data_IF_595290693198
#
_entry.id   IF_595290693198
#
_cell.length_a   1.000
_cell.length_b   1.000
_cell.length_c   1.000
_cell.angle_alpha   90.00
_cell.angle_beta   90.00
_cell.angle_gamma   90.00
#
_symmetry.space_group_name_H-M   'P 1'
#
loop_
_entity.id
_entity.type
_entity.pdbx_description
1 polymer ?
#
# COMPACT_ATOMS: atom_id res chain seq x y z
N UNK A 1 9.92 -5.48 -0.86
CA UNK A 1 8.68 -5.60 -1.02
C UNK A 1 8.79 -6.84 -2.24
N UNK A 2 7.95 -7.35 -1.88
CA UNK A 2 7.37 -8.55 -2.40
C UNK A 2 7.19 -8.59 -4.11
N UNK A 3 7.97 -9.13 -4.77
CA UNK A 3 7.30 -9.50 -6.59
C UNK A 3 6.75 -10.51 -6.82
N UNK A 4 5.02 -9.61 -7.61
CA UNK A 4 4.44 -10.95 -8.11
C UNK A 4 4.89 -11.09 -9.05
N UNK A 5 4.44 -12.38 -9.41
CA UNK A 5 4.84 -13.63 -10.91
C UNK A 5 3.02 -13.74 -11.22
N UNK A 6 3.10 -13.78 -12.70
CA UNK A 6 2.35 -14.31 -13.25
C UNK A 6 2.27 -15.11 -14.37
N UNK A 7 1.72 -15.61 -15.10
CA UNK A 7 1.30 -16.38 -16.18
C UNK A 7 0.88 -15.58 -17.12
N UNK A 8 0.57 -16.65 -18.61
CA UNK A 8 -0.18 -15.30 -19.89
C UNK A 8 -1.56 -15.22 -18.90
N UNK A 9 -2.58 -15.70 -18.33
CA UNK A 9 -4.04 -15.69 -17.82
C UNK A 9 -4.08 -14.75 -16.44
N UNK A 10 -2.87 -14.84 -16.00
CA UNK A 10 -3.19 -14.15 -14.34
C UNK A 10 -2.18 -14.28 -13.50
N UNK A 11 -2.37 -13.84 -12.32
CA UNK A 11 -1.30 -14.25 -11.18
C UNK A 11 -1.75 -15.43 -10.42
N UNK A 12 0.20 -16.04 -10.28
CA UNK A 12 0.25 -17.22 -10.27
C UNK A 12 1.01 -17.03 -8.08
N UNK A 13 1.16 -16.02 -8.04
CA UNK A 13 1.93 -16.20 -7.13
C UNK A 13 2.79 -14.82 -6.20
N UNK A 14 3.13 -15.54 -4.87
CA UNK A 14 4.80 -14.27 -4.76
C UNK A 14 6.05 -14.89 -4.52
N UNK A 15 6.76 -13.93 -4.79
CA UNK A 15 8.07 -14.29 -4.55
C UNK A 15 8.66 -13.86 -3.23
N UNK A 16 8.89 -14.86 -2.57
CA UNK A 16 8.86 -15.05 -1.09
C UNK A 16 10.64 -14.97 -0.85
N UNK A 17 11.52 -16.00 -1.35
CA UNK A 17 12.48 -16.16 -1.48
C UNK A 17 13.67 -16.04 -2.69
N UNK A 18 14.00 -14.81 -2.88
CA UNK A 18 14.75 -14.87 -4.08
C UNK A 18 15.94 -15.28 -4.48
N UNK A 19 16.20 -16.21 -5.09
CA UNK A 19 17.74 -16.36 -4.94
C UNK A 19 18.24 -16.42 -6.29
N UNK A 20 19.90 -16.55 -6.77
CA UNK A 20 20.43 -16.28 -8.28
C UNK A 20 20.31 -17.52 -9.35
N UNK A 21 20.22 -18.65 -8.91
CA UNK A 21 19.73 -19.53 -9.73
C UNK A 21 18.41 -20.42 -9.62
N UNK A 22 17.58 -20.28 -8.50
CA UNK A 22 16.63 -20.72 -7.46
C UNK A 22 15.95 -19.86 -6.98
N UNK A 23 14.31 -19.88 -6.93
CA UNK A 23 13.52 -18.91 -5.82
C UNK A 23 12.48 -19.87 -5.75
N UNK A 24 11.82 -19.27 -4.37
CA UNK A 24 10.77 -19.59 -3.99
C UNK A 24 9.75 -18.97 -3.78
N UNK A 25 8.90 -19.44 -4.31
CA UNK A 25 7.37 -18.80 -4.63
C UNK A 25 6.27 -19.66 -3.61
N UNK A 26 5.23 -18.82 -3.10
CA UNK A 26 4.65 -18.79 -2.50
C UNK A 26 3.14 -18.81 -3.52
N UNK A 27 2.66 -19.75 -4.08
CA UNK A 27 1.47 -20.01 -4.37
C UNK A 27 -0.07 -19.13 -4.17
N UNK A 28 -0.79 -18.72 -5.03
CA UNK A 28 -2.18 -18.34 -4.69
C UNK A 28 -3.22 -18.84 -3.97
N UNK A 29 -2.71 -20.42 -4.35
CA UNK A 29 -3.90 -21.62 -3.82
C UNK A 29 -3.26 -22.33 -2.46
N UNK A 30 -1.72 -21.54 -2.06
CA UNK A 30 -1.87 -21.53 -0.98
C UNK A 30 -2.81 -21.34 0.44
N UNK A 31 -3.09 -22.33 0.94
CA UNK A 31 -4.19 -22.13 2.46
C UNK A 31 -3.92 -20.68 3.08
N UNK A 32 -2.73 -20.59 3.43
CA UNK A 32 -2.14 -19.42 4.19
C UNK A 32 -1.91 -17.93 3.22
N UNK A 33 -2.19 -17.91 2.12
CA UNK A 33 -1.68 -16.81 1.10
C UNK A 33 -3.12 -16.13 1.06
N UNK A 34 -3.24 -14.61 1.46
CA UNK A 34 -4.43 -14.22 1.16
C UNK A 34 -3.79 -12.88 0.18
N UNK A 35 -4.50 -12.79 -0.58
CA UNK A 35 -4.28 -11.71 -1.60
C UNK A 35 -5.62 -10.93 -1.76
N UNK A 36 -5.29 -9.62 -1.63
CA UNK A 36 -5.95 -8.23 -1.56
C UNK A 36 -7.06 -7.96 -2.89
N UNK A 37 -8.37 -7.98 -3.64
CA UNK A 37 -8.40 -7.96 -4.74
C UNK A 37 -9.72 -7.29 -4.59
N UNK A 38 -10.19 -6.47 -6.38
CA UNK A 38 -10.92 -5.82 -6.64
C UNK A 38 -12.05 -6.42 -7.80
N UNK A 39 -13.41 -6.32 -7.54
CA UNK A 39 -13.91 -7.28 -8.56
C UNK A 39 -14.07 -6.08 -9.56
N UNK A 40 -13.80 -6.25 -10.99
CA UNK A 40 -13.71 -5.62 -12.31
C UNK A 40 -15.10 -4.93 -12.57
N UNK A 41 -16.77 -5.38 -11.76
CA UNK A 41 -17.77 -5.11 -12.02
C UNK A 41 -18.04 -4.05 -11.28
N UNK A 42 -17.89 -4.46 -9.96
CA UNK A 42 -18.69 -3.55 -8.59
C UNK A 42 -17.82 -2.65 -8.35
N UNK A 43 -16.70 -2.89 -8.15
CA UNK A 43 -15.39 -1.95 -7.58
C UNK A 43 -15.00 -2.60 -6.34
N UNK A 44 -16.24 -3.74 -5.63
CA UNK A 44 -16.17 -3.97 -4.47
C UNK A 44 -14.41 -4.85 -4.20
N UNK A 45 -14.04 -4.53 -2.84
CA UNK A 45 -13.08 -5.50 -2.14
C UNK A 45 -13.20 -6.10 -1.46
N UNK A 46 -12.58 -7.30 -1.62
CA UNK A 46 -12.37 -8.12 -0.96
C UNK A 46 -11.05 -9.49 -0.56
N UNK A 47 -10.88 -10.30 0.12
CA UNK A 47 -9.43 -11.04 0.48
C UNK A 47 -10.08 -12.11 -0.07
N UNK A 48 -9.05 -13.01 -1.31
CA UNK A 48 -9.51 -14.11 -1.94
C UNK A 48 -8.38 -14.75 -1.59
N UNK A 49 -8.17 -16.24 -0.59
CA UNK A 49 -7.28 -17.05 0.00
C UNK A 49 -7.88 -18.31 -1.24
N UNK A 50 -6.27 -18.59 -0.92
CA UNK A 50 -6.11 -20.32 -1.37
C UNK A 50 -6.93 -21.74 -0.35
N UNK A 51 -6.76 -22.42 -1.28
CA UNK A 51 -7.81 -23.80 -0.59
C UNK A 51 -7.08 -24.96 -0.41
N UNK A 52 -5.59 -24.67 -0.84
CA UNK A 52 -4.64 -25.95 -1.51
C UNK A 52 -4.94 -26.35 -2.53
N UNK A 53 -6.26 -26.35 -2.99
CA UNK A 53 -6.34 -26.73 -4.50
C UNK A 53 -5.88 -25.53 -5.58
N UNK A 54 -5.45 -26.32 -6.94
CA UNK A 54 -4.61 -25.64 -7.79
C UNK A 54 -5.69 -24.94 -8.91
N UNK A 55 -6.97 -25.41 -8.39
CA UNK A 55 -8.30 -24.80 -9.34
C UNK A 55 -9.63 -23.84 -8.81
N UNK A 56 -9.14 -24.09 -7.34
CA UNK A 56 -10.06 -23.33 -6.47
C UNK A 56 -9.43 -22.03 -5.58
N UNK A 57 -10.07 -21.12 -4.88
CA UNK A 57 -10.35 -20.13 -4.40
C UNK A 57 -11.15 -19.53 -3.12
N UNK A 58 -11.00 -19.40 -2.47
CA UNK A 58 -12.42 -19.02 -1.38
C UNK A 58 -12.81 -17.78 -1.18
N UNK A 59 -13.71 -16.63 -1.40
CA UNK A 59 -13.45 -15.33 -0.36
C UNK A 59 -14.62 -15.97 0.69
N UNK A 60 -14.01 -16.12 1.71
CA UNK A 60 -14.26 -16.48 2.84
C UNK A 60 -15.12 -15.76 4.27
N UNK A 61 -14.80 -14.33 3.49
CA UNK A 61 -15.45 -13.26 4.16
C UNK A 61 -15.92 -12.23 3.24
N UNK A 62 -16.89 -12.16 2.91
CA UNK A 62 -17.74 -10.99 2.48
C UNK A 62 -19.16 -10.03 3.07
N UNK A 63 -19.15 -8.81 3.48
CA UNK A 63 -20.40 -8.13 3.48
C UNK A 63 -21.13 -8.69 2.95
N UNK A 64 -22.90 -9.12 3.52
CA UNK A 64 -24.23 -9.54 2.71
C UNK A 64 -24.40 -8.76 1.59
N UNK A 65 -24.19 -7.82 1.80
CA UNK A 65 -24.29 -6.44 0.58
C UNK A 65 -23.32 -6.31 -0.22
N UNK A 66 -22.38 -7.36 -0.06
CA UNK A 66 -21.46 -7.07 -1.19
C UNK A 66 -22.03 -7.38 -2.61
N UNK A 67 -21.50 -6.44 -3.45
CA UNK A 67 -22.37 -6.64 -4.88
C UNK A 67 -21.12 -7.28 -5.50
N UNK A 68 -20.51 -8.98 -5.14
CA UNK A 68 -19.90 -9.81 -5.72
C UNK A 68 -20.81 -11.17 -6.80
N UNK A 69 -21.13 -11.17 -7.88
CA UNK A 69 -21.74 -12.28 -8.63
C UNK A 69 -20.90 -13.19 -8.95
N UNK A 70 -21.59 -14.61 -9.52
CA UNK A 70 -20.99 -15.73 -10.66
C UNK A 70 -20.66 -15.44 -12.17
N UNK A 71 -19.42 -15.54 -12.27
CA UNK A 71 -18.83 -14.94 -13.66
C UNK A 71 -18.13 -13.85 -13.32
N UNK A 72 -17.67 -13.19 -12.01
CA UNK A 72 -16.99 -11.85 -11.97
C UNK A 72 -15.40 -11.82 -12.31
N UNK A 73 -15.02 -10.63 -12.55
CA UNK A 73 -13.74 -11.10 -12.89
C UNK A 73 -13.05 -10.34 -11.56
N UNK A 74 -12.15 -10.76 -11.40
CA UNK A 74 -11.06 -10.35 -9.51
C UNK A 74 -9.64 -9.76 -10.47
N UNK A 75 -9.15 -8.77 -9.73
CA UNK A 75 -8.45 -8.62 -9.90
C UNK A 75 -7.44 -7.91 -8.99
N UNK A 76 -5.61 -7.77 -8.75
CA UNK A 76 -5.00 -7.44 -7.58
C UNK A 76 -5.51 -5.78 -7.47
N UNK A 77 -5.69 -5.80 -6.44
CA UNK A 77 -6.25 -4.32 -5.40
C UNK A 77 -4.88 -3.42 -5.65
N UNK A 78 -3.40 -3.53 -5.79
CA UNK A 78 -2.54 -2.65 -5.50
C UNK A 78 -2.53 -2.41 -3.79
N UNK A 79 -3.45 -2.86 -2.96
CA UNK A 79 -3.24 -2.41 -1.25
C UNK A 79 -1.89 -3.24 -0.50
N UNK A 80 -1.10 -2.65 -0.34
CA UNK A 80 -0.16 -2.85 0.81
C UNK A 80 0.95 -3.07 -0.39
N UNK A 81 1.27 -3.18 -1.59
CA UNK A 81 2.48 -3.20 -2.16
C UNK A 81 3.13 -3.85 -2.99
N UNK A 82 2.34 -5.01 -2.38
CA UNK A 82 3.26 -6.19 -3.11
C UNK A 82 2.45 -7.00 -4.25
N UNK A 83 1.48 -6.58 -4.43
CA UNK A 83 0.96 -6.88 -5.86
C UNK A 83 0.65 -5.33 -6.59
N UNK A 84 1.30 -5.43 -7.95
CA UNK A 84 0.75 -4.14 -8.31
C UNK A 84 -1.27 -4.36 -8.95
N UNK A 85 -1.56 -2.85 -8.96
CA UNK A 85 -2.97 -3.24 -9.16
C UNK A 85 -3.44 -3.49 -10.58
N UNK A 86 -4.54 -4.30 -10.70
CA UNK A 86 -5.46 -4.66 -12.04
C UNK A 86 -4.47 -5.54 -12.86
N UNK A 87 -4.07 -6.72 -11.83
CA UNK A 87 -3.65 -8.28 -12.52
C UNK A 87 -4.84 -8.95 -12.31
N UNK A 88 -5.25 -9.57 -13.36
CA UNK A 88 -6.07 -10.64 -13.08
C UNK A 88 -5.56 -11.86 -12.38
N UNK A 89 -6.87 -11.97 -11.84
CA UNK A 89 -6.64 -13.26 -10.48
C UNK A 89 -7.29 -14.56 -10.79
N UNK A 90 -8.51 -14.32 -11.22
CA UNK A 90 -9.37 -15.41 -10.36
C UNK A 90 -11.19 -15.06 -10.87
N UNK A 91 -11.89 -15.86 -11.59
CA UNK A 91 -13.20 -16.04 -11.86
C UNK A 91 -14.09 -16.19 -10.98
N UNK A 92 -14.76 -15.61 -10.18
CA UNK A 92 -16.45 -15.99 -9.28
C UNK A 92 -17.26 -17.22 -9.95
N UNK A 93 -16.99 -18.28 -9.34
CA UNK A 93 -17.42 -19.24 -9.69
C UNK A 93 -19.22 -19.61 -8.94
N UNK A 94 -19.03 -18.80 -7.36
CA UNK A 94 -20.31 -19.30 -7.34
C UNK A 94 -20.42 -17.98 -5.69
N UNK A 95 -21.60 -17.88 -5.61
CA UNK A 95 -21.32 -16.65 -4.08
C UNK A 95 -22.86 -17.51 -3.60
N UNK A 96 -22.59 -17.55 -2.16
CA UNK A 96 -23.38 -18.19 -1.50
C UNK A 96 -23.83 -17.07 -0.19
N UNK A 97 -24.91 -17.19 -0.04
CA UNK A 97 -25.80 -15.64 1.13
C UNK A 97 -26.70 -16.58 1.79
N UNK A 98 -26.34 -17.23 3.03
CA UNK A 98 -27.21 -18.39 3.64
C UNK A 98 -28.05 -17.22 4.87
N UNK A 99 -28.77 -17.48 4.79
CA UNK A 99 -30.08 -16.62 6.11
C UNK A 99 -29.25 -16.97 7.34
N UNK A 100 -28.97 -16.18 7.71
CA UNK A 100 -28.48 -16.11 9.49
C UNK A 100 -26.63 -16.70 9.44
N UNK A 101 -26.38 -16.82 8.26
CA UNK A 101 -24.92 -16.24 8.44
C UNK A 101 -24.22 -15.26 8.51
N UNK A 102 -23.23 -14.86 9.47
CA UNK A 102 -22.73 -13.53 9.40
C UNK A 102 -22.40 -12.30 8.45
N UNK A 103 -21.94 -13.40 7.25
CA UNK A 103 -21.02 -13.29 6.29
C UNK A 103 -21.18 -13.82 4.78
N UNK A 104 -21.16 -13.53 3.60
CA UNK A 104 -21.60 -14.30 2.37
C UNK A 104 -19.57 -15.07 2.45
N UNK A 105 -19.81 -15.79 1.48
CA UNK A 105 -18.90 -16.60 1.10
C UNK A 105 -18.94 -17.00 -0.45
N UNK A 106 -17.85 -16.91 -1.07
CA UNK A 106 -17.39 -17.19 -2.73
C UNK A 106 -16.39 -18.11 -2.54
N UNK A 107 -16.87 -18.92 -3.99
CA UNK A 107 -15.57 -19.71 -4.94
C UNK A 107 -15.07 -18.76 -5.94
N UNK A 108 -13.74 -19.17 -6.47
CA UNK A 108 -13.30 -18.62 -7.71
C UNK A 108 -12.27 -19.42 -7.85
N UNK A 109 -12.41 -19.63 -9.12
CA UNK A 109 -11.64 -20.25 -10.02
C UNK A 109 -10.27 -19.05 -10.16
N UNK A 110 -8.89 -19.69 -10.21
CA UNK A 110 -7.60 -18.87 -10.72
C UNK A 110 -7.84 -19.08 -12.10
N UNK A 111 -7.50 -17.86 -12.64
CA UNK A 111 -7.17 -17.56 -14.46
C UNK A 111 -5.62 -18.21 -14.61
N UNK A 112 -4.79 -18.31 -13.39
CA UNK A 112 -3.68 -18.93 -13.84
C UNK A 112 -3.40 -20.90 -13.95
N UNK A 113 -3.02 -20.95 -14.72
CA UNK A 113 -2.58 -22.51 -14.84
C UNK A 113 -1.88 -23.32 -13.90
N UNK A 114 -1.89 -22.66 -12.42
CA UNK A 114 -1.32 -23.31 -11.34
C UNK A 114 -0.62 -24.50 -11.27
N UNK A 115 -1.47 -25.75 -11.90
CA UNK A 115 -1.13 -27.15 -11.97
C UNK A 115 0.04 -27.77 -13.09
N UNK A 116 0.27 -26.41 -14.08
CA UNK A 116 1.23 -26.85 -15.22
C UNK A 116 2.00 -25.32 -15.43
N UNK A 117 2.56 -24.95 -14.54
CA UNK A 117 3.04 -23.80 -15.03
C UNK A 117 5.15 -24.34 -15.25
N UNK A 118 5.02 -23.52 -16.43
CA UNK A 118 6.34 -23.89 -16.95
C UNK A 118 6.77 -22.20 -17.09
N UNK A 119 6.70 -21.28 -17.78
CA UNK A 119 6.96 -20.15 -17.57
C UNK A 119 6.39 -19.06 -16.81
N UNK A 120 6.77 -17.97 -15.89
CA UNK A 120 6.75 -17.11 -15.64
C UNK A 120 7.24 -15.96 -15.63
N UNK A 121 6.51 -14.57 -15.27
CA UNK A 121 6.93 -13.26 -15.61
C UNK A 121 6.89 -12.83 -14.38
N UNK A 122 8.03 -12.07 -14.04
CA UNK A 122 7.81 -11.32 -12.44
C UNK A 122 7.42 -10.22 -12.39
N UNK A 123 6.68 -9.29 -12.08
CA UNK A 123 5.85 -7.86 -12.02
C UNK A 123 6.69 -7.36 -10.71
N UNK A 124 7.47 -6.88 -10.93
CA UNK A 124 8.27 -5.29 -10.06
C UNK A 124 7.36 -4.52 -9.70
N UNK A 125 6.72 -3.98 -8.68
CA UNK A 125 6.13 -2.57 -8.25
C UNK A 125 6.89 -1.57 -8.50
N UNK A 126 6.35 -0.13 -9.08
CA UNK A 126 7.34 0.81 -9.72
C UNK A 126 7.50 1.38 -8.65
N UNK A 127 9.31 1.15 -8.21
CA UNK A 127 9.85 1.88 -6.99
C UNK A 127 9.07 3.23 -7.25
N UNK A 128 8.90 4.36 -6.49
CA UNK A 128 8.82 5.62 -6.38
C UNK A 128 9.85 6.43 -6.49
N UNK A 129 11.15 5.79 -6.02
CA UNK A 129 12.55 6.00 -6.27
C UNK A 129 13.07 6.72 -7.87
N UNK A 130 12.40 6.07 -8.84
CA UNK A 130 13.04 6.96 -10.16
C UNK A 130 11.85 7.94 -10.79
N UNK A 131 11.67 8.78 -10.12
CA UNK A 131 11.51 10.06 -10.88
C UNK A 131 12.25 10.78 -11.42
N UNK A 132 12.27 11.45 -12.71
CA UNK A 132 13.60 12.30 -13.33
C UNK A 132 14.04 12.64 -11.84
N UNK A 133 15.45 13.08 -12.02
CA UNK A 133 16.34 13.74 -11.07
C UNK A 133 15.73 15.09 -10.64
N UNK A 134 15.47 15.45 -9.58
CA UNK A 134 14.91 16.71 -9.35
C UNK A 134 15.86 17.83 -9.73
N UNK A 135 15.67 18.71 -10.68
CA UNK A 135 16.83 19.65 -11.20
C UNK A 135 16.97 20.43 -10.15
N UNK A 136 18.46 20.16 -9.56
CA UNK A 136 19.40 20.87 -8.90
C UNK A 136 18.87 22.53 -8.57
N UNK A 137 17.77 23.06 -8.12
CA UNK A 137 17.34 24.32 -7.22
C UNK A 137 18.39 25.01 -6.41
N UNK A 138 19.80 24.42 -6.27
CA UNK A 138 20.60 25.32 -4.95
C UNK A 138 20.50 26.42 -5.44
N UNK A 139 19.41 26.97 -4.32
CA UNK A 139 19.88 28.45 -4.18
C UNK A 139 21.36 29.07 -4.03
N UNK A 140 21.38 29.77 -5.12
CA UNK A 140 22.55 30.94 -4.50
C UNK A 140 22.33 31.63 -3.64
N UNK A 141 22.99 31.32 -2.56
CA UNK A 141 23.46 32.08 -1.15
C UNK A 141 24.12 32.70 -1.54
N UNK A 142 23.66 34.05 -2.26
CA UNK A 142 24.69 35.06 -2.11
C UNK A 142 25.09 35.55 -1.07
N UNK A 143 26.78 35.41 -0.10
CA UNK A 143 26.72 35.24 0.36
C UNK A 143 27.28 36.88 0.62
N UNK A 144 26.06 37.73 1.23
CA UNK A 144 26.81 39.41 1.28
C UNK A 144 27.87 39.27 2.22
N UNK A 145 29.07 39.84 2.27
CA UNK A 145 30.15 39.63 3.25
C UNK A 145 29.95 40.97 4.27
N UNK A 146 29.46 40.44 5.26
CA UNK A 146 29.30 41.24 6.74
C UNK A 146 30.98 42.14 6.91
N UNK A 147 30.34 43.35 6.41
CA UNK A 147 31.32 44.02 6.73
C UNK A 147 31.58 44.72 8.15
N UNK A 148 32.73 43.88 9.45
CA UNK A 148 32.84 44.90 10.22
C UNK A 148 32.88 46.15 10.58
N UNK A 149 31.66 46.92 11.89
CA UNK A 149 31.84 48.19 12.14
C UNK A 149 32.90 48.42 13.01
N UNK A 150 33.49 49.48 12.86
CA UNK A 150 34.59 50.11 13.39
C UNK A 150 34.35 50.52 14.75
N UNK A 151 35.38 50.47 15.97
CA UNK A 151 34.89 50.74 17.22
C UNK A 151 34.23 52.49 17.60
N UNK A 152 33.54 52.35 18.35
CA UNK A 152 32.72 53.77 18.37
C UNK A 152 33.37 54.16 19.88
N UNK A 153 33.89 55.03 20.44
CA UNK A 153 34.41 55.52 21.40
C UNK A 153 33.30 55.86 22.44
N UNK A 154 32.96 55.42 23.76
CA UNK A 154 32.39 55.41 24.94
C UNK A 154 32.50 57.01 25.51
N UNK A 155 31.18 57.65 25.43
CA UNK A 155 31.16 57.95 27.05
C UNK A 155 30.04 57.21 27.98
N UNK A 156 29.77 57.57 28.91
CA UNK A 156 28.85 56.93 30.39
C UNK A 156 27.72 57.95 30.70
N UNK A 157 26.52 57.52 31.01
CA UNK A 157 25.69 57.90 32.16
C UNK A 157 24.96 57.36 32.81
N UNK A 158 24.52 57.17 33.86
CA UNK A 158 24.87 56.52 35.43
C UNK A 158 23.57 56.12 35.83
N UNK A 159 23.38 55.02 36.95
CA UNK A 159 22.74 54.32 37.18
C UNK A 159 20.82 55.05 37.65
N UNK A 160 20.02 54.05 37.52
CA UNK A 160 18.87 54.51 38.56
C UNK A 160 17.86 53.30 38.49
N UNK A 161 17.54 53.10 39.47
CA UNK A 161 16.94 52.05 40.25
C UNK A 161 15.09 51.78 39.98
N UNK A 162 14.89 50.70 40.57
CA UNK A 162 13.83 50.35 41.23
C UNK A 162 12.68 49.96 40.20
N UNK A 163 11.71 48.86 39.93
CA UNK A 163 10.20 48.62 40.63
C UNK A 163 10.18 46.84 40.50
N UNK A 164 9.77 46.42 41.71
CA UNK A 164 9.42 45.33 41.88
C UNK A 164 7.47 44.60 40.98
N UNK A 165 7.49 43.18 40.88
CA UNK A 165 6.14 43.17 41.24
C UNK A 165 4.85 42.21 39.88
N UNK A 166 5.05 41.34 40.56
CA UNK A 166 4.17 40.14 39.51
C UNK A 166 2.37 40.71 39.26
N UNK A 167 1.63 39.61 38.54
CA UNK A 167 0.32 39.09 38.41
C UNK A 167 0.06 39.55 37.27
N UNK A 168 -0.41 37.88 36.69
CA UNK A 168 -1.75 36.99 36.60
C UNK A 168 -2.84 37.36 36.20
N UNK A 169 -3.52 36.76 35.34
CA UNK A 169 -4.74 35.62 35.19
C UNK A 169 -4.84 35.08 33.79
N UNK A 170 -5.58 33.99 33.92
CA UNK A 170 -6.07 33.05 32.97
C UNK A 170 -7.47 34.14 31.82
N UNK A 171 -7.99 33.68 30.84
CA UNK A 171 -8.92 33.56 30.18
C UNK A 171 -8.88 32.70 29.29
N UNK A 172 -10.03 31.64 29.11
CA UNK A 172 -11.14 31.15 28.74
C UNK A 172 -11.77 30.52 28.16
N UNK A 173 -12.40 29.53 28.41
CA UNK A 173 -13.15 28.67 27.91
C UNK A 173 -14.83 28.58 27.69
N UNK A 174 -15.47 28.68 26.72
CA UNK A 174 -16.54 28.47 26.25
C UNK A 174 -16.67 27.95 24.91
N UNK A 175 -18.06 27.74 24.46
CA UNK A 175 -19.21 27.00 25.20
C UNK A 175 -19.31 25.85 25.08
#
# INVERSE_FOLDING_TARGET
AGTALIDASGVVGQLIEPGRHRSVVLLISDPGHGLPVVDARSGERTLLYGTGESDQLALRSMPLTADIEAGDLLLSSGIGGRFPAGLPVARVRSVERSAGAPHARGVAEPLAALGRLRELLAVAPRSEAEGPPLPDHRLESTEDPVTDPEPVDEPAIPTAEVSDAAAATEAGQQP
#
